data_IF_609735401100
#
_entry.id   IF_609735401100
#
_cell.length_a   1.000
_cell.length_b   1.000
_cell.length_c   1.000
_cell.angle_alpha   90.00
_cell.angle_beta   90.00
_cell.angle_gamma   90.00
#
_symmetry.space_group_name_H-M   'P 1'
#
loop_
_entity.id
_entity.type
_entity.pdbx_description
1 polymer ?
#
# COMPACT_ATOMS: atom_id res chain seq x y z
N UNK A 1 -6.49 57.13 -28.33
CA UNK A 1 -5.21 57.30 -27.53
C UNK A 1 -5.87 55.86 -26.49
N UNK A 2 -5.41 54.87 -27.19
CA UNK A 2 -5.57 53.23 -26.33
C UNK A 2 -4.89 53.19 -25.26
N UNK A 3 -4.83 52.94 -24.21
CA UNK A 3 -3.78 52.51 -23.22
C UNK A 3 -3.50 50.79 -22.77
N UNK A 4 -2.90 50.21 -23.37
CA UNK A 4 -2.62 48.70 -22.93
C UNK A 4 -2.05 48.86 -21.36
N UNK A 5 -3.09 47.35 -20.77
CA UNK A 5 -2.19 47.38 -19.28
C UNK A 5 -1.61 45.82 -19.30
N UNK A 6 -0.71 45.76 -19.41
CA UNK A 6 0.27 45.03 -18.94
C UNK A 6 -0.51 43.93 -17.87
N UNK A 7 -0.98 42.82 -17.38
CA UNK A 7 -1.39 42.24 -16.36
C UNK A 7 0.09 41.00 -16.37
N UNK A 8 0.60 41.82 -15.44
CA UNK A 8 2.01 40.88 -14.90
C UNK A 8 1.73 39.93 -13.97
N UNK A 9 1.00 38.30 -14.32
CA UNK A 9 0.81 36.76 -13.49
C UNK A 9 2.28 36.81 -12.46
N UNK A 10 2.01 37.31 -11.78
CA UNK A 10 3.18 36.85 -10.04
C UNK A 10 2.96 35.65 -10.29
N UNK A 11 4.01 34.63 -10.68
CA UNK A 11 3.63 32.89 -10.26
C UNK A 11 4.39 32.69 -8.92
N UNK A 12 3.78 32.58 -8.18
CA UNK A 12 4.35 32.45 -6.55
C UNK A 12 4.83 30.82 -6.54
N UNK A 13 6.03 30.02 -7.24
CA UNK A 13 6.24 29.67 -6.78
C UNK A 13 6.51 29.22 -5.43
N UNK A 14 5.44 28.72 -4.65
CA UNK A 14 5.56 27.83 -3.02
C UNK A 14 6.86 26.97 -3.49
N UNK A 15 7.87 26.91 -2.19
CA UNK A 15 8.56 26.13 -2.16
C UNK A 15 8.41 24.86 -1.29
N UNK A 16 7.50 23.92 -1.99
CA UNK A 16 7.79 23.03 -0.59
C UNK A 16 8.96 22.62 0.04
N UNK A 17 8.75 22.99 1.74
CA UNK A 17 9.99 22.62 1.40
C UNK A 17 10.12 21.17 2.64
N UNK A 18 11.04 20.55 1.86
CA UNK A 18 10.98 19.61 1.70
C UNK A 18 11.56 19.02 3.66
N UNK A 19 11.46 18.91 4.19
CA UNK A 19 11.24 19.03 5.31
C UNK A 19 12.91 17.74 5.76
N UNK A 20 13.87 18.09 6.03
CA UNK A 20 14.82 16.99 6.53
C UNK A 20 14.96 16.22 7.58
N UNK A 21 14.10 14.93 7.40
CA UNK A 21 14.26 13.80 8.60
C UNK A 21 15.33 13.48 9.39
N UNK A 22 15.74 13.78 10.30
CA UNK A 22 16.53 12.99 11.30
C UNK A 22 16.90 11.93 11.20
N UNK A 23 18.15 11.20 11.53
CA UNK A 23 17.68 9.72 11.37
C UNK A 23 17.26 9.23 12.06
N UNK A 24 16.74 9.45 13.24
CA UNK A 24 15.51 8.97 14.12
C UNK A 24 13.99 8.91 13.77
N UNK A 25 14.03 10.07 13.10
CA UNK A 25 12.45 9.77 12.53
C UNK A 25 12.75 9.16 10.84
N UNK A 26 14.05 9.24 10.43
CA UNK A 26 13.80 8.91 8.82
C UNK A 26 13.33 7.06 9.18
N UNK A 27 14.23 6.78 10.47
CA UNK A 27 14.41 5.13 10.63
C UNK A 27 12.65 4.99 10.97
N UNK A 28 12.01 5.82 11.82
CA UNK A 28 10.53 5.86 12.12
C UNK A 28 9.64 5.55 11.05
N UNK A 29 9.97 6.30 10.19
CA UNK A 29 8.63 6.38 8.66
C UNK A 29 9.25 4.85 8.19
N UNK A 30 10.24 4.65 8.05
CA UNK A 30 10.93 3.95 7.14
C UNK A 30 10.46 2.11 7.97
N UNK A 31 10.44 2.19 9.28
CA UNK A 31 9.89 0.93 9.77
C UNK A 31 8.24 0.94 9.87
N UNK A 32 7.73 2.12 9.75
CA UNK A 32 6.35 1.86 9.84
C UNK A 32 5.94 1.74 8.52
N UNK A 33 7.08 2.13 6.97
CA UNK A 33 6.58 1.29 5.81
C UNK A 33 6.86 0.39 6.15
N UNK A 34 7.93 -0.60 6.12
CA UNK A 34 8.32 -1.49 6.27
C UNK A 34 7.54 -2.44 7.33
N UNK A 35 6.88 -2.03 8.00
CA UNK A 35 5.62 -2.95 8.87
C UNK A 35 4.51 -3.29 8.20
N UNK A 36 4.06 -2.82 6.92
CA UNK A 36 2.84 -2.63 5.62
C UNK A 36 3.28 -3.90 4.68
N UNK A 37 5.21 -3.28 4.38
CA UNK A 37 5.45 -4.56 3.22
C UNK A 37 5.69 -6.23 3.99
N UNK A 38 6.13 -6.47 5.43
CA UNK A 38 5.76 -7.73 5.54
C UNK A 38 5.31 -7.51 7.24
N UNK A 39 3.90 -7.83 7.50
CA UNK A 39 3.21 -8.04 8.44
C UNK A 39 3.63 -9.62 8.89
N UNK A 40 3.94 -9.98 9.83
CA UNK A 40 4.43 -11.42 10.88
C UNK A 40 3.67 -12.52 10.74
N UNK A 41 2.05 -11.80 10.38
CA UNK A 41 1.13 -12.50 10.38
C UNK A 41 0.36 -12.58 8.44
N UNK A 42 1.35 -11.99 7.69
CA UNK A 42 0.83 -12.32 5.86
C UNK A 42 -0.26 -11.34 6.30
N UNK A 43 -0.93 -10.63 7.01
CA UNK A 43 -2.22 -9.80 6.61
C UNK A 43 -1.69 -8.64 5.68
N UNK A 44 -2.42 -7.55 6.03
CA UNK A 44 -1.77 -6.40 5.51
C UNK A 44 -2.39 -6.11 4.22
N UNK A 45 -1.65 -4.82 3.69
CA UNK A 45 -1.20 -4.97 1.93
C UNK A 45 -0.75 -5.95 1.18
N UNK A 46 0.96 -6.46 1.85
CA UNK A 46 0.84 -7.76 0.96
C UNK A 46 0.06 -9.15 1.14
N UNK A 47 -0.86 -9.23 2.15
CA UNK A 47 -1.51 -10.16 2.42
C UNK A 47 -2.75 -9.65 1.39
N UNK A 48 -2.89 -8.73 1.09
CA UNK A 48 -4.41 -8.24 0.32
C UNK A 48 -3.57 -8.47 -1.58
N UNK A 49 -2.34 -8.34 -1.72
CA UNK A 49 -2.26 -8.84 -3.26
C UNK A 49 -1.73 -9.87 -3.13
N UNK A 50 -1.89 -10.72 -2.18
CA UNK A 50 -1.44 -11.86 -2.79
C UNK A 50 -2.97 -13.21 -2.57
N UNK A 51 -3.63 -12.58 -1.97
CA UNK A 51 -4.94 -13.09 -1.90
C UNK A 51 -5.71 -12.82 -3.43
N UNK A 52 -5.67 -11.23 -3.66
CA UNK A 52 -5.86 -10.70 -4.94
C UNK A 52 -5.84 -12.14 -5.91
N UNK A 53 -3.82 -12.11 -5.86
CA UNK A 53 -3.58 -12.81 -6.73
C UNK A 53 -3.66 -14.21 -6.95
N UNK A 54 -4.50 -14.70 -6.41
CA UNK A 54 -5.25 -16.28 -6.24
C UNK A 54 -6.46 -16.04 -6.54
N UNK A 55 -7.14 -14.93 -5.98
CA UNK A 55 -8.53 -14.88 -6.16
C UNK A 55 -9.34 -14.66 -8.23
N UNK A 56 -8.08 -14.08 -8.64
CA UNK A 56 -8.40 -13.82 -10.15
C UNK A 56 -7.66 -15.20 -11.02
N UNK A 57 -6.99 -15.82 -10.81
CA UNK A 57 -6.92 -16.98 -10.92
C UNK A 57 -8.00 -18.08 -10.35
N UNK A 58 -8.80 -17.78 -9.73
CA UNK A 58 -10.20 -18.67 -9.35
C UNK A 58 -9.82 -19.68 -8.17
N UNK A 59 -8.62 -19.07 -7.40
CA UNK A 59 -8.00 -19.62 -6.32
C UNK A 59 -8.72 -19.21 -4.84
N UNK A 60 -9.78 -19.60 -4.50
CA UNK A 60 -10.71 -19.06 -3.01
C UNK A 60 -9.01 -19.37 -1.86
N UNK A 61 -8.86 -17.67 -1.49
CA UNK A 61 -7.65 -18.01 -0.39
C UNK A 61 -8.30 -18.32 1.13
N UNK A 62 -7.53 -18.91 1.99
CA UNK A 62 -7.97 -19.41 2.74
C UNK A 62 -8.48 -18.38 3.96
N UNK A 63 -9.68 -18.65 4.60
CA UNK A 63 -10.31 -18.24 5.51
C UNK A 63 -11.41 -17.02 4.50
N UNK A 64 -11.54 -17.25 3.55
CA UNK A 64 -12.16 -16.25 2.57
C UNK A 64 -13.15 -17.11 1.73
N UNK A 65 -14.64 -16.31 1.71
CA UNK A 65 -15.33 -16.43 0.83
C UNK A 65 -15.93 -16.09 -0.07
N UNK A 66 -16.88 -16.05 -1.41
CA UNK A 66 -17.89 -15.44 -1.82
C UNK A 66 -19.27 -15.05 -1.87
N UNK A 67 -19.75 -14.42 -1.24
CA UNK A 67 -21.25 -13.27 -1.28
C UNK A 67 -21.52 -13.08 -2.33
N UNK A 68 -22.30 -13.14 -3.32
CA UNK A 68 -23.22 -12.53 -4.20
C UNK A 68 -21.91 -11.79 -5.47
N UNK A 69 -20.82 -12.36 -5.47
CA UNK A 69 -19.28 -11.82 -6.46
C UNK A 69 -18.50 -11.10 -5.65
N UNK A 70 -18.56 -10.57 -4.57
CA UNK A 70 -18.22 -9.93 -3.45
C UNK A 70 -17.60 -11.14 -2.85
N UNK A 71 -15.43 -10.76 -2.25
CA UNK A 71 -15.37 -11.78 -1.34
C UNK A 71 -14.87 -11.03 -0.19
N UNK A 72 -15.18 -12.15 1.09
CA UNK A 72 -14.79 -11.57 2.19
C UNK A 72 -13.76 -12.39 3.11
N UNK A 73 -13.40 -12.16 3.77
CA UNK A 73 -12.64 -12.91 4.74
C UNK A 73 -12.04 -11.98 5.92
N UNK A 74 -10.69 -13.13 6.78
CA UNK A 74 -9.74 -12.16 7.34
C UNK A 74 -8.59 -13.07 7.87
N UNK A 75 -7.63 -11.97 7.90
CA UNK A 75 -5.79 -13.07 7.59
C UNK A 75 -5.49 -11.76 8.86
N UNK A 76 -5.12 -12.39 9.64
CA UNK A 76 -3.93 -11.71 9.81
C UNK A 76 -4.57 -10.49 11.31
N UNK A 77 -5.22 -10.79 11.48
CA UNK A 77 -6.06 -9.24 11.76
C UNK A 77 -6.76 -8.53 11.46
N UNK A 78 -6.70 -9.21 10.19
CA UNK A 78 -7.68 -7.82 8.98
C UNK A 78 -8.57 -8.45 8.81
N UNK A 79 -9.74 -7.83 8.54
CA UNK A 79 -10.86 -8.39 7.76
C UNK A 79 -11.06 -7.51 5.86
N UNK A 80 -11.18 -8.31 4.98
CA UNK A 80 -11.25 -7.81 3.67
C UNK A 80 -12.01 -8.06 3.22
N UNK A 81 -12.08 -7.42 2.23
CA UNK A 81 -13.33 -7.59 1.18
C UNK A 81 -12.95 -7.18 -0.41
N UNK A 82 -13.15 -8.19 -1.42
CA UNK A 82 -12.89 -7.63 -2.66
C UNK A 82 -13.67 -7.70 -3.49
N UNK A 83 -13.95 -6.84 -4.78
CA UNK A 83 -14.40 -7.21 -5.60
C UNK A 83 -13.57 -6.96 -7.05
N UNK A 84 -13.98 -8.14 -7.78
CA UNK A 84 -13.20 -8.40 -8.98
C UNK A 84 -13.63 -8.46 -10.06
N UNK A 85 -13.34 -7.86 -11.40
CA UNK A 85 -13.67 -7.97 -12.89
C UNK A 85 -12.53 -8.53 -13.81
N UNK A 86 -12.75 -9.93 -14.22
CA UNK A 86 -11.68 -10.29 -14.95
C UNK A 86 -12.67 -10.47 -16.27
N UNK A 87 -11.26 -10.49 -17.07
CA UNK A 87 -11.40 -10.49 -19.10
C UNK A 87 -10.28 -11.35 -19.28
N UNK A 88 -10.49 -11.96 -20.15
CA UNK A 88 -10.16 -13.04 -21.06
C UNK A 88 -9.00 -11.97 -22.04
N UNK A 89 -8.38 -12.98 -23.26
CA UNK A 89 -7.60 -12.05 -23.98
C UNK A 89 -8.09 -11.28 -25.39
N UNK A 90 -9.27 -11.59 -25.35
CA UNK A 90 -9.87 -10.63 -26.09
C UNK A 90 -11.28 -9.87 -25.54
N UNK A 91 -10.50 -9.33 -24.20
CA UNK A 91 -11.57 -8.41 -23.26
C UNK A 91 -12.64 -8.88 -22.79
N UNK A 92 -13.08 -9.92 -23.14
CA UNK A 92 -14.54 -10.51 -22.59
C UNK A 92 -14.59 -10.68 -21.63
N UNK A 93 -15.92 -10.28 -20.69
CA UNK A 93 -15.84 -10.71 -19.37
C UNK A 93 -15.69 -11.82 -18.75
N UNK A 94 -15.32 -12.24 -17.88
CA UNK A 94 -15.58 -14.28 -17.90
C UNK A 94 -15.52 -13.99 -16.31
N UNK A 95 -15.51 -15.06 -15.68
CA UNK A 95 -15.57 -15.67 -14.41
C UNK A 95 -13.78 -15.75 -13.89
N UNK A 96 -13.28 -14.52 -13.01
CA UNK A 96 -12.02 -15.60 -12.23
C UNK A 96 -11.93 -16.82 -12.51
N UNK A 97 -10.47 -17.66 -13.01
CA UNK A 97 -10.08 -18.59 -13.00
C UNK A 97 -9.11 -18.90 -14.13
N UNK A 98 -9.13 -19.81 -15.26
CA UNK A 98 -8.12 -20.45 -15.78
C UNK A 98 -7.70 -19.56 -17.31
N UNK A 99 -9.17 -18.68 -17.57
CA UNK A 99 -8.90 -17.41 -18.42
C UNK A 99 -9.09 -16.41 -18.42
N UNK A 100 -8.77 -15.99 -17.45
CA UNK A 100 -8.17 -15.00 -16.99
C UNK A 100 -6.92 -14.71 -17.47
N UNK A 101 -6.56 -13.38 -18.66
CA UNK A 101 -5.30 -12.58 -18.65
C UNK A 101 -4.93 -11.79 -17.86
N UNK A 102 -6.62 -10.48 -17.93
CA UNK A 102 -6.68 -9.48 -16.63
C UNK A 102 -7.59 -9.12 -15.98
N UNK A 103 -7.57 -8.47 -14.66
CA UNK A 103 -8.37 -8.58 -14.16
C UNK A 103 -8.13 -6.75 -13.44
N UNK A 104 -9.47 -6.06 -13.03
CA UNK A 104 -9.57 -5.07 -12.35
C UNK A 104 -9.84 -5.59 -11.01
N UNK A 105 -9.61 -4.79 -9.88
CA UNK A 105 -9.76 -5.30 -8.67
C UNK A 105 -9.71 -4.15 -7.58
N UNK A 106 -11.00 -4.13 -6.93
CA UNK A 106 -11.23 -2.91 -5.49
C UNK A 106 -10.84 -3.86 -4.45
N UNK A 107 -10.36 -3.70 -3.43
CA UNK A 107 -9.94 -4.09 -2.15
C UNK A 107 -10.32 -3.11 -0.97
N UNK A 108 -10.81 -3.20 -0.31
CA UNK A 108 -10.17 -2.96 1.11
C UNK A 108 -10.45 -3.30 2.17
N UNK A 109 -9.67 -3.45 3.12
CA UNK A 109 -9.49 -4.01 4.32
C UNK A 109 -8.98 -3.32 6.01
N UNK A 110 -9.73 -3.80 6.91
CA UNK A 110 -9.70 -3.00 8.06
C UNK A 110 -9.43 -4.01 9.30
N UNK A 111 -9.01 -3.07 10.49
CA UNK A 111 -8.54 -4.01 11.75
C UNK A 111 -9.03 -3.01 12.59
N UNK A 112 -9.18 -3.57 13.75
CA UNK A 112 -9.90 -2.59 15.08
C UNK A 112 -9.14 -3.61 16.37
N UNK A 113 -8.01 -3.04 17.04
CA UNK A 113 -7.29 -3.52 17.96
C UNK A 113 -8.05 -2.77 19.37
N UNK A 114 -9.12 -3.28 20.18
CA UNK A 114 -9.11 -2.55 21.51
C UNK A 114 -9.38 -3.46 22.63
N UNK A 115 -8.58 -2.76 23.58
CA UNK A 115 -8.38 -3.71 24.71
C UNK A 115 -8.85 -2.05 25.87
N UNK A 116 -8.42 -2.57 27.12
CA UNK A 116 -8.52 -1.30 28.25
C UNK A 116 -7.61 -0.45 28.16
N UNK A 117 -6.59 -0.57 27.76
CA UNK A 117 -5.39 0.72 27.90
C UNK A 117 -5.36 1.16 26.58
N UNK A 118 -5.63 0.81 25.33
CA UNK A 118 -5.50 1.07 24.16
C UNK A 118 -6.26 0.65 23.26
N UNK A 119 -6.82 1.61 22.05
CA UNK A 119 -7.65 1.25 20.95
C UNK A 119 -6.59 1.64 19.78
N UNK A 120 -6.61 0.66 18.60
CA UNK A 120 -6.30 1.21 17.06
C UNK A 120 -7.29 0.76 16.06
N UNK A 121 -7.35 1.66 14.93
CA UNK A 121 -8.07 1.23 13.96
C UNK A 121 -7.17 1.47 12.94
N UNK A 122 -7.32 0.33 11.88
CA UNK A 122 -6.36 0.65 10.70
C UNK A 122 -7.97 0.52 9.65
N UNK A 123 -7.46 1.17 8.52
CA UNK A 123 -8.66 1.02 7.25
C UNK A 123 -7.66 1.26 6.46
N UNK A 124 -7.88 0.65 4.98
CA UNK A 124 -7.33 0.60 3.68
C UNK A 124 -8.19 0.23 2.42
N UNK A 125 -7.92 0.77 1.58
CA UNK A 125 -8.30 0.97 -0.09
C UNK A 125 -7.35 0.88 -1.05
N UNK A 126 -7.77 -0.20 -1.80
CA UNK A 126 -6.52 0.13 -2.96
C UNK A 126 -7.79 -0.33 -4.22
N UNK A 127 -7.02 0.19 -5.49
CA UNK A 127 -7.65 0.08 -6.83
C UNK A 127 -6.73 -0.40 -7.69
N UNK A 128 -6.72 -1.60 -7.88
CA UNK A 128 -5.58 -2.32 -9.06
C UNK A 128 -6.28 -2.93 -9.98
N UNK A 129 -5.08 -3.36 -11.19
CA UNK A 129 -5.03 -4.11 -12.64
C UNK A 129 -3.76 -4.98 -12.29
N UNK A 130 -4.36 -6.14 -13.08
CA UNK A 130 -3.65 -7.37 -12.65
C UNK A 130 -3.74 -7.90 -13.96
N UNK A 131 -2.32 -7.94 -14.58
CA UNK A 131 -2.07 -8.27 -16.03
C UNK A 131 -1.20 -9.48 -15.96
N UNK A 132 -1.19 -10.11 -17.07
CA UNK A 132 -0.55 -11.26 -17.52
C UNK A 132 -0.43 -12.62 -16.02
N UNK A 133 -2.24 -12.76 -15.79
CA UNK A 133 -2.95 -13.75 -14.90
C UNK A 133 -2.25 -15.16 -15.20
N UNK A 134 -2.50 -15.57 -16.42
CA UNK A 134 -2.42 -16.34 -16.95
C UNK A 134 -0.57 -17.08 -16.71
N UNK A 135 0.31 -16.44 -16.64
CA UNK A 135 1.78 -16.23 -16.74
C UNK A 135 1.83 -17.19 -15.42
N UNK A 136 3.50 -17.54 -15.40
CA UNK A 136 3.82 -17.51 -13.61
C UNK A 136 4.46 -16.28 -13.20
N UNK A 137 4.00 -14.99 -13.43
CA UNK A 137 4.21 -13.66 -13.20
C UNK A 137 3.87 -13.22 -13.45
N UNK A 138 2.75 -12.61 -12.73
CA UNK A 138 1.64 -11.63 -12.96
C UNK A 138 2.20 -10.03 -12.43
N UNK A 139 1.61 -9.36 -13.10
CA UNK A 139 2.48 -7.92 -12.87
C UNK A 139 0.87 -6.92 -12.37
N UNK A 140 0.93 -6.43 -11.13
CA UNK A 140 0.00 -5.58 -10.30
C UNK A 140 0.49 -3.75 -10.34
N UNK A 141 -0.91 -3.26 -11.03
CA UNK A 141 -0.52 -1.19 -11.25
C UNK A 141 -1.29 -1.19 -10.79
N UNK A 142 -1.64 0.22 -9.83
CA UNK A 142 -2.87 0.76 -9.47
C UNK A 142 -2.65 1.22 -8.31
N UNK A 143 -2.90 1.87 -7.34
CA UNK A 143 -3.30 3.31 -6.06
C UNK A 143 -4.12 2.40 -4.66
N UNK A 144 -3.62 3.06 -3.92
CA UNK A 144 -4.46 2.68 -2.33
C UNK A 144 -4.24 3.96 -1.54
N UNK A 145 -5.09 4.16 -0.58
CA UNK A 145 -4.81 5.00 0.27
C UNK A 145 -5.08 4.30 1.80
N UNK A 146 -4.28 4.48 2.94
CA UNK A 146 -4.40 3.94 4.02
C UNK A 146 -4.67 5.06 5.05
N UNK A 147 -5.42 4.88 6.16
CA UNK A 147 -5.56 5.70 7.85
C UNK A 147 -5.40 4.61 8.58
N UNK A 148 -4.79 5.16 9.85
CA UNK A 148 -4.45 4.81 10.75
C UNK A 148 -4.54 5.51 12.44
N UNK A 149 -5.43 4.97 13.07
CA UNK A 149 -5.52 5.72 14.60
C UNK A 149 -5.23 5.17 14.91
N UNK A 150 -4.80 5.36 16.39
CA UNK A 150 -4.17 5.13 17.45
C UNK A 150 -4.67 5.75 18.82
N UNK A 151 -5.16 5.16 19.85
CA UNK A 151 -5.60 6.20 21.48
C UNK A 151 -4.73 5.30 22.86
N UNK A 152 -3.97 5.57 23.52
CA UNK A 152 -4.22 5.04 25.10
C UNK A 152 -5.43 5.68 25.77
N UNK A 153 -6.15 5.04 26.45
CA UNK A 153 -7.52 4.58 26.67
C UNK A 153 -7.32 6.09 28.24
N UNK A 154 -6.40 5.19 28.92
CA UNK A 154 -5.93 6.43 30.21
C UNK A 154 -5.63 7.68 29.73
N UNK A 155 -4.92 8.11 29.33
CA UNK A 155 -4.07 9.75 28.70
C UNK A 155 -5.04 10.38 27.78
N UNK A 156 -5.51 9.54 27.16
CA UNK A 156 -6.41 9.93 26.17
C UNK A 156 -5.93 10.68 24.43
N UNK A 157 -4.34 10.28 24.87
CA UNK A 157 -3.17 10.58 23.70
C UNK A 157 -3.35 9.38 22.84
N UNK A 158 -3.05 10.42 21.58
CA UNK A 158 -3.78 9.67 20.58
C UNK A 158 -2.66 9.91 19.12
N UNK A 159 -2.37 8.83 18.09
CA UNK A 159 -1.63 9.13 16.88
C UNK A 159 -2.42 8.77 15.78
N UNK A 160 -2.30 9.62 14.65
CA UNK A 160 -3.25 9.40 13.58
C UNK A 160 -1.79 9.46 12.43
N UNK A 161 -1.81 8.52 11.29
CA UNK A 161 -1.22 8.66 10.25
C UNK A 161 -1.86 8.38 9.16
N UNK A 162 -2.32 8.79 8.18
CA UNK A 162 -2.54 8.68 6.69
C UNK A 162 -1.54 8.47 5.50
N UNK A 163 -1.85 7.52 4.65
CA UNK A 163 -1.09 7.90 3.16
C UNK A 163 -1.84 7.51 2.20
N UNK A 164 -1.19 7.79 0.85
CA UNK A 164 -1.70 7.41 -0.25
C UNK A 164 -0.36 6.12 -1.14
N UNK A 165 -0.49 5.63 -1.73
CA UNK A 165 0.25 4.48 -1.74
C UNK A 165 0.19 4.43 -3.71
N UNK A 166 1.24 4.13 -4.53
CA UNK A 166 0.99 4.18 -5.70
C UNK A 166 1.73 3.24 -6.32
N UNK A 167 0.95 2.15 -6.65
CA UNK A 167 1.94 0.37 -7.11
C UNK A 167 2.05 0.57 -8.76
N UNK A 168 3.24 0.34 -8.70
CA UNK A 168 3.77 0.20 -10.21
C UNK A 168 4.62 -0.86 -11.12
N UNK A 169 4.30 -1.94 -11.36
CA UNK A 169 4.91 -2.37 -11.90
C UNK A 169 5.08 -4.04 -10.64
N UNK A 170 4.17 -3.90 -9.85
CA UNK A 170 4.09 -5.00 -8.68
C UNK A 170 4.70 -6.86 -9.13
N UNK A 171 5.23 -7.33 -9.06
CA UNK A 171 5.84 -8.56 -9.50
C UNK A 171 5.44 -9.49 -9.12
N UNK A 172 4.51 -10.40 -9.54
CA UNK A 172 3.75 -11.33 -7.86
C UNK A 172 4.25 -12.52 -8.85
N UNK A 173 5.14 -13.74 -8.76
CA UNK A 173 5.31 -14.96 -8.54
C UNK A 173 4.28 -15.90 -8.58
N UNK A 174 3.66 -16.79 -9.14
CA UNK A 174 3.10 -17.64 -8.55
C UNK A 174 3.97 -18.99 -7.17
N UNK A 175 3.04 -18.96 -6.23
CA UNK A 175 3.69 -19.92 -5.19
C UNK A 175 4.45 -18.83 -3.77
N UNK A 176 5.26 -17.68 -4.17
CA UNK A 176 6.00 -16.94 -4.13
C UNK A 176 4.92 -16.01 -2.26
N UNK A 177 6.06 -15.89 -1.81
CA UNK A 177 5.28 -15.15 -0.61
C UNK A 177 5.32 -13.73 -0.61
N UNK A 178 5.91 -13.03 -1.69
CA UNK A 178 6.22 -11.87 -1.90
C UNK A 178 6.73 -11.41 -3.16
N UNK A 179 6.67 -10.08 -4.02
CA UNK A 179 7.14 -9.87 -4.90
C UNK A 179 8.41 -9.55 -5.31
N UNK A 180 8.61 -9.83 -6.34
CA UNK A 180 10.07 -10.20 -7.29
C UNK A 180 10.66 -8.82 -7.37
N UNK A 181 9.57 -7.96 -7.85
CA UNK A 181 10.13 -6.53 -8.47
C UNK A 181 8.93 -5.97 -8.06
N UNK A 182 8.97 -4.24 -8.53
CA UNK A 182 8.43 -3.24 -9.03
C UNK A 182 8.21 -1.88 -7.80
N UNK A 183 7.81 -1.43 -7.90
CA UNK A 183 7.95 -0.20 -7.52
C UNK A 183 6.54 0.26 -6.92
N UNK A 184 6.77 0.84 -5.08
CA UNK A 184 5.56 1.51 -4.17
C UNK A 184 6.28 2.67 -4.11
N UNK A 185 5.22 3.62 -4.45
CA UNK A 185 5.63 5.04 -4.25
C UNK A 185 4.50 6.01 -2.80
N UNK A 186 5.15 6.12 -1.43
CA UNK A 186 3.96 6.53 -0.75
C UNK A 186 4.05 8.34 -0.81
N UNK A 187 3.24 8.63 -0.46
CA UNK A 187 2.97 10.20 0.23
C UNK A 187 2.30 9.82 1.55
N UNK A 188 3.28 10.21 2.37
CA UNK A 188 2.89 10.37 3.84
C UNK A 188 2.74 11.51 4.42
N UNK A 189 1.17 11.82 5.37
CA UNK A 189 0.75 12.77 5.71
C UNK A 189 0.93 12.09 7.56
N UNK A 190 1.85 12.89 8.33
CA UNK A 190 1.60 13.04 9.50
C UNK A 190 1.48 13.64 10.23
N UNK A 191 0.19 13.05 11.07
CA UNK A 191 -0.18 14.32 11.81
C UNK A 191 -0.03 14.01 13.43
N UNK A 192 1.01 15.41 13.16
CA UNK A 192 1.40 15.79 14.51
C UNK A 192 0.62 16.88 14.82
N UNK A 193 -0.14 15.98 16.39
CA UNK A 193 -0.87 17.06 16.70
C UNK A 193 -1.47 18.29 16.87
N UNK A 194 -0.84 19.03 16.59
CA UNK A 194 -0.66 20.56 16.18
C UNK A 194 -0.64 21.08 14.88
N UNK A 195 -1.53 21.38 14.18
CA UNK A 195 -1.07 22.71 12.90
C UNK A 195 -0.12 22.33 11.89
N UNK A 196 0.76 21.70 11.46
CA UNK A 196 1.47 21.38 10.73
C UNK A 196 1.27 19.86 10.36
N UNK A 197 0.36 19.27 9.02
CA UNK A 197 0.84 18.17 8.31
C UNK A 197 2.07 18.38 7.64
N UNK A 198 2.97 16.88 8.08
CA UNK A 198 4.53 17.25 7.44
C UNK A 198 4.32 16.14 6.08
N UNK A 199 4.14 16.11 5.31
CA UNK A 199 4.15 15.39 4.18
C UNK A 199 6.00 14.75 2.94
N UNK A 200 5.91 13.62 3.93
CA UNK A 200 7.22 12.83 3.48
C UNK A 200 6.68 11.62 2.58
N UNK A 201 7.65 11.98 1.18
CA UNK A 201 7.81 11.10 0.18
C UNK A 201 8.38 10.04 0.42
N UNK A 202 8.10 8.58 -0.16
CA UNK A 202 9.18 7.53 0.10
C UNK A 202 8.44 7.07 -1.47
N UNK A 203 9.96 5.83 -1.26
CA UNK A 203 9.65 5.24 -2.52
C UNK A 203 9.84 3.44 -1.93
N UNK A 204 9.67 2.01 -2.27
CA UNK A 204 10.23 1.37 -1.97
C UNK A 204 9.81 0.12 -3.24
N UNK A 205 11.15 0.34 -3.36
CA UNK A 205 11.64 -0.73 -4.49
C UNK A 205 11.64 -2.00 -4.14
N UNK A 206 11.09 -3.91 -4.85
CA UNK A 206 11.53 -4.40 -4.85
C UNK A 206 12.32 -5.73 -5.80
N UNK A 207 13.06 -6.48 -5.13
CA UNK A 207 13.89 -7.27 -5.28
C UNK A 207 13.87 -8.71 -5.70
N UNK A 208 14.33 -8.99 -6.77
CA UNK A 208 14.40 -10.57 -6.73
C UNK A 208 14.51 -11.75 -5.89
N UNK A 209 15.72 -10.81 -5.30
CA UNK A 209 16.17 -11.59 -3.99
C UNK A 209 15.56 -12.05 -2.67
N UNK A 210 13.93 -10.98 -3.01
CA UNK A 210 13.30 -10.93 -1.50
C UNK A 210 13.53 -10.10 -0.45
N UNK A 211 14.37 -9.22 -0.91
CA UNK A 211 14.44 -8.00 -0.23
C UNK A 211 14.06 -6.42 -0.98
N UNK A 212 13.65 -5.59 -0.39
CA UNK A 212 13.07 -3.85 -0.91
C UNK A 212 13.99 -3.23 -0.04
N UNK A 213 13.84 -1.89 -1.28
CA UNK A 213 14.83 -1.03 -0.83
C UNK A 213 13.69 0.14 -0.35
N UNK A 214 13.87 0.66 0.78
CA UNK A 214 13.01 2.10 0.99
C UNK A 214 13.63 3.39 1.08
N UNK A 215 13.61 4.68 0.22
CA UNK A 215 13.80 5.39 -0.39
C UNK A 215 13.15 6.64 0.77
N UNK A 216 14.29 7.74 1.14
CA UNK A 216 13.58 8.41 1.94
C UNK A 216 14.44 10.02 0.89
N UNK A 217 14.01 10.79 1.48
CA UNK A 217 14.47 12.37 0.71
C UNK A 217 16.08 12.07 0.71
N UNK A 218 16.28 11.80 1.96
CA UNK A 218 17.76 11.81 2.65
C UNK A 218 18.39 10.53 3.11
N UNK A 219 17.94 9.71 2.81
CA UNK A 219 18.12 8.45 3.94
C UNK A 219 17.48 6.69 3.04
N UNK A 220 18.20 5.79 3.08
CA UNK A 220 17.78 4.81 2.17
C UNK A 220 17.79 3.42 3.26
N UNK A 221 17.27 2.58 2.82
CA UNK A 221 17.02 1.46 4.24
C UNK A 221 16.80 0.12 3.50
N UNK A 222 17.76 -1.07 3.95
CA UNK A 222 17.05 -1.98 3.57
C UNK A 222 16.15 -3.03 4.00
N UNK A 223 15.18 -3.62 3.26
CA UNK A 223 14.17 -4.85 4.69
C UNK A 223 14.36 -5.84 3.85
N UNK A 224 14.92 -6.79 4.72
CA UNK A 224 14.64 -8.03 4.04
C UNK A 224 12.96 -9.04 4.46
N UNK A 225 12.32 -9.16 3.62
CA UNK A 225 11.08 -9.63 3.55
C UNK A 225 10.44 -10.49 4.53
N UNK A 226 11.81 -11.88 4.75
CA UNK A 226 11.94 -12.95 5.21
C UNK A 226 11.70 -12.71 6.47
N UNK A 227 12.48 -11.74 7.15
CA UNK A 227 12.85 -11.50 7.76
C UNK A 227 12.41 -10.06 9.27
N UNK A 228 11.92 -9.52 8.12
CA UNK A 228 11.68 -7.98 8.60
C UNK A 228 12.63 -7.33 8.85
N UNK A 229 13.84 -7.66 9.16
CA UNK A 229 14.87 -6.66 9.46
C UNK A 229 15.14 -5.34 8.43
N UNK A 230 15.28 -4.32 8.96
CA UNK A 230 15.27 -2.95 8.39
C UNK A 230 17.02 -2.32 8.95
N UNK A 231 17.65 -2.25 8.15
CA UNK A 231 19.03 -1.42 8.20
C UNK A 231 19.27 -0.45 7.18
N UNK A 232 20.30 -0.15 7.71
CA UNK A 232 20.40 1.22 6.49
C UNK A 232 20.99 0.43 5.31
N UNK A 233 21.05 1.20 4.17
CA UNK A 233 21.19 0.80 2.74
C UNK A 233 23.29 1.25 2.50
N UNK A 234 23.58 0.35 2.38
CA UNK A 234 25.59 0.78 1.64
C UNK A 234 25.14 1.26 0.27
#
# INVERSE_FOLDING_TARGET
MKRAAILVVLASCASESTEQLDDHDAKNVAMSIASTLRPLSGGGELGAMLDVASLVRGEMPAGHEDRDGTVFGQRGGFTYRYETACRDGHNGAVSCGSRTENADVDATWSSVLATNAFVSVASREGTWIINDITSERMRLDGDGHFEYASRATETNEGHAMSYDASYRNMLLVRGERWPRGGLVRYELALDATNEHAVTIRAEAQFHASGRATIVLPDHAFDLDLSTGMLKDAQ
#
